data_IF_362723514153
#
_entry.id   IF_362723514153
#
_cell.length_a   1.000
_cell.length_b   1.000
_cell.length_c   1.000
_cell.angle_alpha   90.00
_cell.angle_beta   90.00
_cell.angle_gamma   90.00
#
_symmetry.space_group_name_H-M   'P 1'
#
loop_
_entity.id
_entity.type
_entity.pdbx_description
1 polymer ?
#
# COMPACT_ATOMS: atom_id res chain seq x y z
N UNK A 1 19.67 -15.33 14.12
CA UNK A 1 19.27 -16.03 13.08
C UNK A 1 18.24 -14.81 13.01
N UNK A 2 17.55 -15.70 11.54
CA UNK A 2 16.49 -14.45 10.73
C UNK A 2 15.05 -14.76 11.23
N UNK A 3 15.11 -15.85 11.98
CA UNK A 3 13.59 -15.62 12.93
C UNK A 3 13.93 -14.75 13.72
N UNK A 4 14.75 -14.45 15.10
CA UNK A 4 14.97 -13.28 15.94
C UNK A 4 14.27 -12.00 15.17
N UNK A 5 15.11 -11.51 14.18
CA UNK A 5 14.89 -10.72 13.28
C UNK A 5 13.77 -10.42 12.91
N UNK A 6 12.77 -11.40 12.26
CA UNK A 6 11.82 -11.58 11.56
C UNK A 6 10.59 -10.83 13.19
N UNK A 7 10.80 -11.72 14.24
CA UNK A 7 9.84 -11.43 15.28
C UNK A 7 10.26 -10.42 15.74
N UNK A 8 11.30 -9.84 15.73
CA UNK A 8 11.79 -8.16 16.34
C UNK A 8 10.79 -7.23 15.39
N UNK A 9 10.51 -7.64 14.03
CA UNK A 9 9.94 -6.54 13.29
C UNK A 9 8.33 -6.82 13.82
N UNK A 10 7.61 -7.97 13.33
CA UNK A 10 6.69 -8.17 13.51
C UNK A 10 6.01 -7.57 14.89
N UNK A 11 6.77 -7.26 16.45
CA UNK A 11 6.59 -7.14 17.53
C UNK A 11 6.01 -5.63 17.72
N UNK A 12 6.17 -4.74 16.39
CA UNK A 12 6.29 -3.65 15.86
C UNK A 12 5.91 -3.13 14.61
N UNK A 13 4.88 -4.25 14.02
CA UNK A 13 4.68 -4.01 13.18
C UNK A 13 3.29 -3.53 13.50
N UNK A 14 2.46 -2.96 13.97
CA UNK A 14 1.43 -1.87 14.05
C UNK A 14 1.50 -0.65 14.22
N UNK A 15 2.71 -0.31 14.60
CA UNK A 15 3.46 0.94 14.30
C UNK A 15 4.28 1.63 12.84
N UNK A 16 4.63 0.23 12.42
CA UNK A 16 5.55 0.37 11.03
C UNK A 16 4.76 -0.25 9.88
N UNK A 17 3.70 -0.62 10.14
CA UNK A 17 3.42 -1.32 8.87
C UNK A 17 3.52 -2.35 8.41
N UNK A 18 5.29 -2.81 8.94
CA UNK A 18 5.83 -4.05 8.12
C UNK A 18 5.70 -5.02 8.84
N UNK A 19 5.30 -6.27 8.05
CA UNK A 19 5.59 -7.51 8.62
C UNK A 19 6.59 -8.42 7.60
N UNK A 20 7.25 -9.34 8.67
CA UNK A 20 8.52 -10.33 8.50
C UNK A 20 8.18 -11.40 8.33
N UNK A 21 8.67 -12.13 7.04
CA UNK A 21 8.86 -13.60 7.20
C UNK A 21 10.65 -14.12 7.25
N UNK A 22 10.64 -15.36 7.84
CA UNK A 22 11.87 -15.81 7.70
C UNK A 22 11.60 -17.07 7.28
N UNK A 23 12.81 -17.42 6.27
CA UNK A 23 13.13 -18.70 5.50
C UNK A 23 14.75 -19.24 5.14
N UNK A 24 14.90 -20.15 6.22
CA UNK A 24 16.36 -20.93 6.28
C UNK A 24 16.27 -21.77 5.69
N UNK A 25 16.81 -22.30 4.10
CA UNK A 25 16.98 -23.15 3.21
C UNK A 25 18.26 -23.50 3.05
N UNK A 26 18.63 -24.82 3.07
CA UNK A 26 20.17 -25.23 2.40
C UNK A 26 19.86 -26.64 1.84
N UNK A 27 20.35 -26.18 0.53
CA UNK A 27 20.63 -26.81 -0.47
C UNK A 27 21.95 -27.99 -0.89
N UNK A 28 22.20 -28.51 -0.73
CA UNK A 28 24.05 -29.21 -0.52
C UNK A 28 24.61 -29.32 -2.24
N UNK A 29 25.60 -28.80 -2.01
CA UNK A 29 26.27 -27.83 -3.97
C UNK A 29 26.52 -29.04 -4.22
N UNK A 30 26.51 -30.42 -4.25
CA UNK A 30 26.83 -31.45 -5.06
C UNK A 30 25.12 -32.85 -4.89
N UNK A 31 25.11 -33.43 -5.50
CA UNK A 31 24.62 -34.72 -4.67
C UNK A 31 25.05 -35.53 -3.57
N UNK A 32 23.87 -35.86 -2.82
CA UNK A 32 24.47 -36.78 -1.63
C UNK A 32 25.17 -38.42 -2.74
N UNK A 33 26.48 -38.32 -2.10
CA UNK A 33 26.99 -39.74 -1.95
C UNK A 33 26.88 -41.09 -1.38
N UNK A 34 27.46 -41.85 -1.86
CA UNK A 34 26.94 -42.73 -1.00
C UNK A 34 28.29 -43.18 0.00
N UNK A 35 28.06 -43.15 1.33
CA UNK A 35 29.15 -43.99 2.50
C UNK A 35 28.48 -44.12 3.88
N UNK A 36 29.05 -44.51 4.89
CA UNK A 36 28.77 -44.78 5.98
C UNK A 36 28.92 -43.66 6.85
N UNK A 37 27.96 -42.97 7.46
CA UNK A 37 28.35 -41.98 8.84
C UNK A 37 28.13 -42.75 9.57
N UNK A 38 29.24 -42.45 10.83
CA UNK A 38 29.31 -42.64 12.06
C UNK A 38 28.45 -41.91 12.73
N UNK A 39 27.92 -42.16 14.18
CA UNK A 39 27.54 -41.40 15.34
C UNK A 39 28.93 -40.48 15.66
N UNK A 40 28.19 -38.97 15.70
CA UNK A 40 28.86 -37.86 15.65
C UNK A 40 29.21 -37.38 14.57
N UNK A 41 29.08 -37.88 13.32
CA UNK A 41 29.77 -37.01 12.06
C UNK A 41 29.01 -35.99 11.20
N UNK A 42 27.59 -35.97 11.44
CA UNK A 42 26.72 -34.82 11.30
C UNK A 42 25.80 -34.80 12.63
N UNK A 43 26.12 -33.79 12.92
CA UNK A 43 25.08 -32.45 13.83
C UNK A 43 24.42 -31.75 13.26
N UNK A 44 23.39 -31.50 13.43
CA UNK A 44 22.38 -30.27 12.89
C UNK A 44 22.02 -29.52 14.31
N UNK A 45 21.99 -28.53 14.38
CA UNK A 45 21.74 -27.61 15.33
C UNK A 45 22.00 -28.04 16.60
N UNK A 46 23.52 -28.58 16.75
CA UNK A 46 24.08 -29.45 17.49
C UNK A 46 23.53 -30.91 18.28
N UNK A 47 22.92 -31.16 17.42
CA UNK A 47 22.13 -32.60 17.70
C UNK A 47 22.37 -33.83 16.53
N UNK A 48 23.31 -34.55 17.49
CA UNK A 48 23.76 -35.77 16.13
C UNK A 48 22.71 -36.44 15.57
N UNK A 49 22.98 -36.72 14.35
CA UNK A 49 21.82 -37.62 13.48
C UNK A 49 21.73 -39.40 13.88
N UNK A 50 23.08 -39.61 14.26
CA UNK A 50 23.49 -40.95 14.35
C UNK A 50 24.11 -41.64 13.25
N UNK A 51 24.47 -42.93 13.33
CA UNK A 51 24.91 -43.48 12.46
C UNK A 51 24.25 -43.93 10.80
N UNK A 52 24.53 -43.77 9.94
CA UNK A 52 23.70 -44.21 8.55
C UNK A 52 24.12 -44.95 7.47
N UNK A 53 23.92 -45.74 7.22
CA UNK A 53 24.42 -45.39 5.88
C UNK A 53 24.15 -45.15 4.63
N UNK A 54 24.34 -44.19 4.14
CA UNK A 54 24.07 -43.95 3.44
C UNK A 54 24.70 -43.83 1.38
N UNK A 55 22.82 -43.90 0.81
CA UNK A 55 23.11 -44.52 -0.55
C UNK A 55 23.02 -43.33 -1.70
N UNK A 56 23.99 -43.42 -2.59
CA UNK A 56 24.13 -42.48 -3.96
C UNK A 56 22.97 -41.97 -4.06
N UNK A 57 22.69 -40.92 -4.09
CA UNK A 57 21.67 -39.83 -3.72
C UNK A 57 20.57 -40.12 -2.52
N UNK A 58 20.95 -40.48 -1.73
CA UNK A 58 19.78 -40.67 -0.67
C UNK A 58 18.24 -41.74 -1.56
N UNK A 59 18.86 -42.45 -2.41
CA UNK A 59 18.35 -43.44 -3.10
C UNK A 59 16.80 -44.07 -2.32
N UNK A 60 17.60 -44.27 -0.87
CA UNK A 60 16.56 -45.30 -0.48
C UNK A 60 15.70 -44.07 1.06
N UNK A 61 16.19 -42.78 0.72
CA UNK A 61 16.36 -41.96 2.20
C UNK A 61 16.44 -42.20 3.35
N UNK A 62 17.35 -43.25 3.48
CA UNK A 62 18.36 -43.56 4.88
C UNK A 62 18.80 -41.54 5.54
N UNK A 63 19.47 -41.20 5.05
CA UNK A 63 19.92 -39.74 5.30
C UNK A 63 18.45 -38.76 5.83
N UNK A 64 18.33 -38.67 4.79
CA UNK A 64 16.27 -37.74 4.73
C UNK A 64 15.94 -38.49 6.56
N UNK A 65 15.70 -39.27 6.67
CA UNK A 65 14.29 -40.01 7.46
C UNK A 65 15.07 -39.92 8.80
N UNK A 66 16.65 -40.02 9.29
CA UNK A 66 18.07 -39.88 9.81
C UNK A 66 17.61 -38.05 10.11
N UNK A 67 17.78 -37.23 9.65
CA UNK A 67 17.47 -35.83 9.67
C UNK A 67 15.99 -35.72 10.27
N UNK A 68 15.49 -36.03 9.93
CA UNK A 68 13.83 -36.33 9.72
C UNK A 68 13.54 -36.70 11.61
N UNK A 69 13.87 -37.76 12.24
CA UNK A 69 14.19 -38.37 13.36
C UNK A 69 14.05 -37.45 14.15
N UNK A 70 15.31 -36.59 14.09
CA UNK A 70 15.46 -35.69 15.30
C UNK A 70 15.05 -34.04 15.10
N UNK A 71 14.32 -34.11 14.30
CA UNK A 71 13.22 -32.95 13.50
C UNK A 71 12.79 -31.91 14.55
N UNK A 72 12.47 -32.65 15.50
CA UNK A 72 11.76 -31.91 16.76
C UNK A 72 12.58 -31.32 17.91
N UNK A 73 13.73 -31.55 17.75
CA UNK A 73 14.61 -31.23 18.28
C UNK A 73 15.90 -29.94 17.46
N UNK A 74 15.65 -29.85 16.60
CA UNK A 74 16.35 -29.52 16.00
C UNK A 74 16.17 -28.65 15.37
N UNK A 75 14.81 -28.58 15.09
CA UNK A 75 13.88 -27.41 14.59
C UNK A 75 14.07 -27.66 12.47
N UNK A 76 14.52 -28.62 11.79
CA UNK A 76 15.39 -28.65 10.74
C UNK A 76 14.75 -30.17 10.17
N UNK A 77 13.68 -29.66 9.00
CA UNK A 77 13.21 -31.08 8.06
C UNK A 77 14.02 -31.04 6.92
N UNK A 78 14.43 -32.45 6.48
CA UNK A 78 15.43 -32.61 5.71
C UNK A 78 14.54 -33.22 4.23
N UNK A 79 14.52 -33.23 3.01
CA UNK A 79 14.06 -33.28 1.72
C UNK A 79 15.11 -33.52 0.72
N UNK A 80 14.31 -34.51 -0.10
CA UNK A 80 15.52 -34.81 -1.48
C UNK A 80 14.90 -34.31 -2.73
N UNK A 81 15.94 -33.38 -3.11
CA UNK A 81 15.53 -32.88 -4.54
C UNK A 81 16.42 -33.77 -5.53
N UNK A 82 16.16 -34.18 -6.32
CA UNK A 82 17.23 -34.59 -7.64
C UNK A 82 18.19 -35.25 -7.04
N UNK A 83 18.72 -35.85 -5.69
CA UNK A 83 19.50 -36.46 -5.35
C UNK A 83 20.12 -35.89 -4.55
N UNK A 84 19.85 -34.31 -4.26
CA UNK A 84 20.02 -33.19 -3.32
C UNK A 84 19.62 -32.92 -2.38
N UNK A 85 20.53 -33.36 -0.82
CA UNK A 85 20.19 -32.91 0.58
C UNK A 85 19.51 -31.31 0.63
N UNK A 86 18.40 -31.32 1.07
CA UNK A 86 17.27 -30.01 0.82
C UNK A 86 17.57 -29.85 2.67
N UNK A 87 17.81 -29.10 3.43
CA UNK A 87 17.66 -28.58 4.65
C UNK A 87 16.51 -27.25 4.85
N UNK A 88 15.26 -27.71 5.54
CA UNK A 88 14.49 -26.26 5.46
C UNK A 88 14.33 -26.44 7.42
N UNK A 89 14.68 -25.09 8.14
CA UNK A 89 14.20 -24.90 9.61
C UNK A 89 12.82 -24.41 9.65
N UNK A 90 11.87 -25.50 10.09
CA UNK A 90 10.56 -25.16 10.33
C UNK A 90 9.67 -23.67 10.82
N UNK A 91 10.98 -23.01 10.90
CA UNK A 91 10.82 -21.04 11.56
C UNK A 91 11.68 -20.46 10.60
N UNK A 92 12.25 -20.83 10.14
CA UNK A 92 13.70 -19.86 9.60
C UNK A 92 14.17 -19.40 10.31
N UNK A 93 14.64 -20.56 11.38
CA UNK A 93 15.84 -20.05 12.00
C UNK A 93 16.97 -20.11 11.32
N UNK A 94 18.35 -19.76 12.03
CA UNK A 94 20.05 -20.41 11.43
C UNK A 94 19.78 -21.87 11.31
N UNK A 95 20.53 -22.59 10.61
CA UNK A 95 20.66 -24.01 10.20
C UNK A 95 22.22 -24.13 10.58
N UNK A 96 22.57 -24.44 11.68
CA UNK A 96 23.95 -24.80 12.35
C UNK A 96 24.37 -26.30 11.71
N UNK A 97 24.99 -26.41 10.70
CA UNK A 97 25.67 -27.83 10.47
C UNK A 97 26.98 -28.25 10.82
N UNK A 98 27.37 -29.20 11.35
CA UNK A 98 28.84 -29.46 12.27
C UNK A 98 29.04 -30.64 11.25
N UNK A 99 30.12 -31.11 11.12
CA UNK A 99 30.28 -32.38 10.23
C UNK A 99 32.23 -32.70 10.73
N UNK A 100 32.10 -34.01 11.49
CA UNK A 100 33.30 -34.68 11.53
C UNK A 100 34.01 -35.49 10.26
N UNK A 101 34.64 -36.33 10.50
CA UNK A 101 35.22 -37.01 9.47
C UNK A 101 35.41 -37.32 8.14
N UNK A 102 34.77 -35.75 7.13
CA UNK A 102 34.94 -35.66 6.19
C UNK A 102 33.63 -36.08 5.50
N UNK A 103 32.44 -36.43 6.46
CA UNK A 103 31.40 -36.58 5.93
C UNK A 103 30.28 -35.14 4.97
N UNK A 104 30.82 -33.87 4.97
CA UNK A 104 30.70 -32.81 4.03
C UNK A 104 30.90 -33.80 2.50
N UNK A 105 31.60 -34.79 2.20
CA UNK A 105 32.04 -35.20 0.69
C UNK A 105 30.84 -36.06 0.72
N UNK A 106 29.87 -36.86 1.22
CA UNK A 106 28.34 -37.34 2.00
C UNK A 106 27.39 -36.90 1.40
N UNK A 107 27.07 -35.81 2.07
CA UNK A 107 25.78 -35.09 2.23
C UNK A 107 25.59 -33.85 1.36
N UNK A 108 27.21 -33.74 0.64
CA UNK A 108 27.28 -32.42 -0.10
C UNK A 108 27.06 -31.30 0.86
N UNK A 109 27.23 -31.16 1.92
CA UNK A 109 26.74 -29.72 2.71
C UNK A 109 27.96 -29.55 3.10
N UNK A 110 28.83 -28.18 3.65
CA UNK A 110 29.88 -27.89 4.15
C UNK A 110 29.44 -27.62 5.95
N UNK A 111 30.57 -27.83 6.77
CA UNK A 111 30.19 -27.30 7.95
C UNK A 111 30.17 -25.92 8.41
N UNK A 112 29.21 -25.30 8.68
CA UNK A 112 29.01 -23.56 8.84
C UNK A 112 27.64 -23.59 9.16
N UNK A 113 27.02 -22.10 9.75
CA UNK A 113 25.94 -21.87 10.02
C UNK A 113 25.47 -21.40 8.62
N UNK A 114 24.07 -21.42 8.86
CA UNK A 114 23.56 -21.10 7.61
C UNK A 114 22.75 -20.32 8.24
N UNK A 115 22.77 -19.11 7.70
CA UNK A 115 21.74 -17.92 8.03
C UNK A 115 20.26 -18.05 7.25
N UNK A 116 19.49 -17.45 7.83
CA UNK A 116 18.45 -17.45 6.39
C UNK A 116 18.13 -16.14 5.92
N UNK A 117 16.97 -16.11 5.34
CA UNK A 117 16.47 -15.13 4.50
C UNK A 117 15.39 -14.00 5.18
N UNK A 118 15.02 -12.89 5.14
CA UNK A 118 14.14 -12.29 5.78
C UNK A 118 13.67 -11.50 4.48
N UNK A 119 12.18 -12.07 4.86
CA UNK A 119 11.05 -11.54 3.48
C UNK A 119 10.23 -10.23 4.36
N UNK A 120 10.20 -9.15 3.83
CA UNK A 120 9.27 -8.21 4.40
C UNK A 120 8.57 -7.65 3.65
N UNK A 121 7.12 -7.40 4.27
CA UNK A 121 6.00 -7.12 3.51
C UNK A 121 5.60 -5.76 4.13
N UNK A 122 5.29 -4.91 3.42
CA UNK A 122 4.86 -3.42 3.53
C UNK A 122 3.40 -2.64 2.39
N UNK A 123 2.53 -1.95 2.81
CA UNK A 123 1.98 -0.99 2.15
C UNK A 123 3.22 -0.28 1.40
N UNK A 124 3.89 0.45 2.49
CA UNK A 124 4.65 1.72 2.31
C UNK A 124 5.84 1.30 2.04
N UNK A 125 7.07 2.02 1.28
CA UNK A 125 8.48 1.88 1.24
C UNK A 125 8.93 1.70 1.88
N UNK A 126 9.74 0.19 2.41
CA UNK A 126 10.59 0.39 3.58
C UNK A 126 12.02 0.57 3.06
N UNK A 127 12.69 1.92 3.75
CA UNK A 127 13.43 1.81 3.99
C UNK A 127 14.57 0.97 5.08
N UNK A 128 15.49 0.45 4.94
CA UNK A 128 16.32 -0.21 5.84
C UNK A 128 17.81 0.93 6.09
N UNK A 129 17.64 1.30 7.38
CA UNK A 129 18.86 2.38 7.68
C UNK A 129 19.58 1.56 8.74
N UNK A 130 21.03 1.53 8.81
CA UNK A 130 22.00 1.47 9.36
C UNK A 130 22.39 -0.83 9.76
N UNK A 131 22.45 -0.84 8.30
CA UNK A 131 23.22 -2.50 8.14
C UNK A 131 23.44 -3.18 9.00
N UNK A 132 24.48 -3.15 9.50
CA UNK A 132 25.67 -3.54 10.16
C UNK A 132 25.03 -3.71 11.38
N UNK A 133 24.56 -2.53 11.81
CA UNK A 133 23.77 -1.93 13.34
C UNK A 133 22.84 -2.89 13.31
N UNK A 134 21.78 -3.38 12.75
CA UNK A 134 20.90 -4.07 12.60
C UNK A 134 20.80 -5.63 12.10
N UNK A 135 22.06 -5.94 12.20
CA UNK A 135 22.90 -7.19 11.54
C UNK A 135 22.73 -7.69 10.32
N UNK A 136 21.77 -6.97 9.37
CA UNK A 136 21.60 -7.55 7.95
C UNK A 136 23.45 -7.47 7.74
N UNK A 137 23.93 -8.16 6.83
CA UNK A 137 25.20 -7.79 5.70
C UNK A 137 25.03 -6.82 5.00
N UNK A 138 25.98 -6.05 4.91
CA UNK A 138 26.29 -5.18 3.96
C UNK A 138 26.08 -5.62 2.69
N UNK A 139 26.47 -6.71 2.71
CA UNK A 139 25.56 -7.49 0.75
C UNK A 139 24.31 -7.71 1.05
N UNK A 140 23.75 -7.52 2.02
CA UNK A 140 22.38 -8.30 1.92
C UNK A 140 21.62 -7.20 0.63
N UNK A 141 21.40 -8.49 -0.58
CA UNK A 141 20.51 -7.81 -1.26
C UNK A 141 19.29 -7.40 -1.50
N UNK A 142 19.22 -6.19 -1.08
CA UNK A 142 17.48 -5.84 -1.10
C UNK A 142 16.86 -5.65 -2.22
N UNK A 143 16.62 -7.27 -2.85
CA UNK A 143 15.39 -7.52 -3.70
C UNK A 143 14.32 -6.41 -3.10
N UNK A 144 14.11 -5.39 -4.24
CA UNK A 144 12.55 -5.10 -3.79
C UNK A 144 11.58 -5.80 -4.32
N UNK A 145 10.41 -5.83 -4.08
CA UNK A 145 9.33 -6.84 -4.04
C UNK A 145 9.40 -6.94 -5.88
N UNK A 146 9.10 -7.78 -6.28
CA UNK A 146 8.93 -8.19 -7.90
C UNK A 146 7.43 -7.35 -8.17
N UNK A 147 7.61 -6.57 -9.34
CA UNK A 147 6.23 -5.84 -9.69
C UNK A 147 5.08 -7.07 -10.34
N UNK A 148 4.23 -6.81 -10.45
CA UNK A 148 3.09 -7.89 -10.19
C UNK A 148 3.22 -8.72 -12.01
N UNK A 149 3.96 -7.28 -12.71
CA UNK A 149 4.29 -8.25 -13.93
C UNK A 149 5.56 -9.43 -14.03
N UNK A 150 5.81 -9.21 -13.05
CA UNK A 150 7.60 -10.22 -12.69
C UNK A 150 7.16 -11.37 -11.98
N UNK A 151 6.36 -11.22 -11.16
CA UNK A 151 5.75 -12.31 -10.51
C UNK A 151 4.96 -13.76 -10.83
N UNK A 152 5.81 -14.90 -10.94
CA UNK A 152 5.04 -16.20 -11.56
C UNK A 152 4.40 -16.97 -10.46
N UNK A 153 3.30 -17.73 -10.84
CA UNK A 153 2.40 -18.26 -9.92
C UNK A 153 2.09 -19.43 -10.29
N UNK A 154 3.34 -20.00 -10.82
CA UNK A 154 3.57 -21.22 -10.67
C UNK A 154 3.75 -22.09 -9.57
N UNK A 155 4.61 -21.56 -9.08
CA UNK A 155 4.90 -22.20 -8.04
C UNK A 155 4.20 -21.61 -6.56
N UNK A 156 4.24 -22.39 -5.83
CA UNK A 156 3.44 -21.68 -4.15
C UNK A 156 4.18 -21.18 -3.31
N UNK A 157 5.54 -20.57 -3.34
CA UNK A 157 5.70 -19.30 -3.19
C UNK A 157 5.45 -18.22 -4.46
N UNK A 158 5.79 -18.32 -4.82
CA UNK A 158 5.72 -16.98 -6.01
C UNK A 158 3.95 -16.83 -5.87
N UNK A 159 3.09 -18.05 -5.89
CA UNK A 159 1.57 -17.51 -5.99
C UNK A 159 1.02 -16.68 -4.25
N UNK A 160 2.07 -17.63 -3.45
CA UNK A 160 1.62 -16.56 -1.96
C UNK A 160 2.56 -15.56 -2.12
N UNK A 161 3.55 -14.77 -2.43
CA UNK A 161 3.89 -13.41 -3.17
C UNK A 161 2.91 -12.98 -3.96
N UNK A 162 2.47 -13.05 -4.84
CA UNK A 162 1.04 -12.71 -5.63
C UNK A 162 0.17 -11.93 -4.79
N UNK A 163 -0.30 -12.69 -3.93
CA UNK A 163 -1.73 -12.26 -3.40
C UNK A 163 -1.30 -11.17 -1.99
N UNK A 164 0.27 -11.45 -1.44
CA UNK A 164 0.48 -10.37 -0.76
C UNK A 164 0.88 -9.04 -1.75
N UNK A 165 1.08 -8.93 -2.86
CA UNK A 165 1.70 -7.96 -3.84
C UNK A 165 -0.27 -7.01 -4.51
N UNK A 166 -0.67 -8.18 -4.65
CA UNK A 166 -2.07 -7.68 -5.04
C UNK A 166 -2.72 -7.00 -3.72
N UNK A 167 -3.06 -7.60 -2.58
CA UNK A 167 -3.48 -6.86 -1.68
C UNK A 167 -2.41 -5.20 -1.10
N UNK A 168 -1.42 -5.10 -1.54
CA UNK A 168 -0.50 -4.17 -1.29
C UNK A 168 -1.26 -3.20 -1.93
N UNK A 169 -1.33 -3.45 -3.38
CA UNK A 169 -1.85 -3.28 -4.42
C UNK A 169 -3.66 -2.38 -4.57
N UNK A 170 -4.00 -3.23 -3.56
CA UNK A 170 -5.80 -2.81 -3.12
C UNK A 170 -5.81 -1.75 -2.21
N UNK A 171 -4.54 -2.15 -1.40
CA UNK A 171 -4.84 -0.86 -0.05
C UNK A 171 -4.91 0.28 -0.77
N UNK A 172 -4.00 0.32 -1.52
CA UNK A 172 -3.06 1.92 -2.47
C UNK A 172 -4.34 2.47 -3.22
N UNK A 173 -4.93 1.76 -4.00
CA UNK A 173 -6.25 2.03 -5.00
C UNK A 173 -7.20 2.46 -3.89
N UNK A 174 -7.37 1.55 -2.92
CA UNK A 174 -8.82 1.58 -1.58
C UNK A 174 -8.16 3.32 -1.03
N UNK A 175 -7.06 3.54 -0.20
CA UNK A 175 -6.30 4.97 -0.47
C UNK A 175 -7.20 6.24 -1.38
N UNK A 176 -6.54 5.67 -2.50
CA UNK A 176 -6.73 6.90 -3.92
C UNK A 176 -8.25 7.03 -3.65
N UNK A 177 -9.17 6.08 -3.78
CA UNK A 177 -10.53 6.05 -3.53
C UNK A 177 -11.18 6.72 -2.59
N UNK A 178 -10.42 6.70 -1.30
CA UNK A 178 -10.91 7.68 0.03
C UNK A 178 -10.40 9.05 -0.05
N UNK A 179 -9.18 9.41 -1.13
CA UNK A 179 -9.17 10.83 -0.74
C UNK A 179 -9.77 11.63 -2.59
N UNK A 180 -10.19 10.66 -3.45
CA UNK A 180 -10.83 11.13 -4.27
C UNK A 180 -12.60 11.18 -4.09
N UNK A 181 -12.95 10.13 -2.79
CA UNK A 181 -14.46 10.60 -2.32
C UNK A 181 -14.74 11.77 -0.97
N UNK A 182 -13.69 11.99 -0.39
CA UNK A 182 -13.21 13.09 0.33
C UNK A 182 -13.42 14.39 -0.29
N UNK A 183 -12.74 14.72 -1.13
CA UNK A 183 -12.71 15.77 -1.99
C UNK A 183 -13.89 15.77 -3.49
N UNK A 184 -14.64 15.06 -3.37
CA UNK A 184 -15.89 14.90 -3.91
C UNK A 184 -16.90 15.37 -3.11
N UNK A 185 -16.61 15.26 -1.47
CA UNK A 185 -17.81 15.57 -0.92
C UNK A 185 -17.28 17.24 -0.36
N UNK A 186 -16.19 17.34 -0.59
CA UNK A 186 -15.98 19.00 -0.32
C UNK A 186 -16.64 19.84 -1.31
N UNK A 187 -16.40 19.21 -2.67
CA UNK A 187 -16.80 19.88 -3.70
C UNK A 187 -18.30 20.19 -3.72
N UNK A 188 -19.09 19.03 -3.38
CA UNK A 188 -20.63 19.23 -3.33
C UNK A 188 -21.10 20.12 -2.64
N UNK A 189 -20.40 19.80 -1.17
CA UNK A 189 -20.76 21.31 -0.23
C UNK A 189 -20.23 22.62 -0.65
N UNK A 190 -19.51 22.28 -0.82
CA UNK A 190 -19.36 23.36 -1.49
C UNK A 190 -19.64 24.48 -2.34
N UNK A 191 -20.15 23.77 -3.41
CA UNK A 191 -21.49 23.38 -5.08
C UNK A 191 -22.76 24.28 -3.96
N UNK A 192 -23.17 23.51 -3.00
CA UNK A 192 -24.36 23.72 -2.79
C UNK A 192 -24.11 25.15 -1.99
N UNK A 193 -23.49 25.39 -1.34
CA UNK A 193 -23.06 26.57 -0.75
C UNK A 193 -23.02 27.58 -1.59
N UNK A 194 -22.06 27.61 -2.39
CA UNK A 194 -22.22 28.98 -3.82
C UNK A 194 -23.74 28.74 -4.37
N UNK A 195 -24.78 27.93 -4.90
CA UNK A 195 -25.74 28.01 -5.35
C UNK A 195 -26.66 28.80 -4.13
N UNK A 196 -26.61 28.33 -2.79
CA UNK A 196 -27.41 29.18 -2.22
C UNK A 196 -27.25 30.39 -2.17
N UNK A 197 -26.10 31.12 -2.03
CA UNK A 197 -24.96 32.27 -2.00
C UNK A 197 -25.15 32.53 -3.25
N UNK A 198 -25.24 31.92 -4.59
CA UNK A 198 -25.93 33.07 -5.40
C UNK A 198 -27.25 33.45 -5.95
N UNK A 199 -27.97 32.93 -5.76
CA UNK A 199 -29.71 33.12 -5.54
C UNK A 199 -29.38 34.29 -4.28
N UNK A 200 -29.06 34.15 -3.25
CA UNK A 200 -29.21 35.34 -2.43
C UNK A 200 -28.76 36.56 -2.86
N UNK A 201 -27.91 36.67 -3.53
CA UNK A 201 -27.01 37.70 -3.95
C UNK A 201 -27.56 38.31 -5.10
N UNK A 202 -27.87 37.39 -5.98
CA UNK A 202 -29.09 38.02 -7.35
C UNK A 202 -30.39 38.63 -6.82
N UNK A 203 -30.56 38.14 -6.06
CA UNK A 203 -32.48 38.40 -5.30
C UNK A 203 -31.66 39.86 -4.55
N UNK A 204 -30.54 40.00 -3.89
CA UNK A 204 -29.97 41.41 -2.95
C UNK A 204 -29.76 41.90 -4.35
N UNK A 205 -29.05 42.03 -5.37
CA UNK A 205 -28.76 42.70 -6.42
C UNK A 205 -29.96 43.32 -7.10
N UNK A 206 -31.11 42.61 -7.18
CA UNK A 206 -32.84 42.88 -7.96
C UNK A 206 -32.88 43.67 -6.83
N UNK A 207 -33.34 43.18 -5.33
CA UNK A 207 -33.72 44.69 -4.78
C UNK A 207 -33.20 46.05 -5.01
N UNK A 208 -31.71 46.00 -5.54
CA UNK A 208 -31.19 47.66 -5.41
C UNK A 208 -31.39 48.23 -6.66
N UNK A 209 -31.04 47.48 -7.95
CA UNK A 209 -31.20 47.60 -9.47
C UNK A 209 -32.52 47.78 -9.93
N UNK A 210 -33.58 46.90 -9.43
CA UNK A 210 -34.89 46.85 -10.14
C UNK A 210 -35.80 47.61 -9.74
N UNK A 211 -36.32 48.39 -10.47
CA UNK A 211 -37.83 49.29 -10.52
C UNK A 211 -38.47 48.88 -10.39
N UNK A 212 -39.48 48.90 -8.99
CA UNK A 212 -40.94 48.16 -9.28
C UNK A 212 -41.94 48.81 -10.31
N UNK A 213 -42.24 48.06 -11.24
CA UNK A 213 -43.14 47.93 -12.23
C UNK A 213 -44.22 49.37 -11.67
N UNK A 214 -44.88 48.64 -10.87
CA UNK A 214 -46.18 49.62 -10.23
C UNK A 214 -46.23 50.81 -9.67
N UNK A 215 -45.10 51.09 -9.13
CA UNK A 215 -44.35 52.64 -8.37
C UNK A 215 -43.91 53.09 -9.84
N UNK A 216 -43.50 53.19 -10.83
CA UNK A 216 -42.69 53.57 -12.07
C UNK A 216 -43.88 53.89 -13.08
N UNK A 217 -44.43 52.89 -13.41
CA UNK A 217 -45.55 53.16 -13.78
C UNK A 217 -46.54 54.03 -13.41
N UNK A 218 -47.10 54.27 -12.44
CA UNK A 218 -48.03 54.81 -11.75
C UNK A 218 -47.42 56.71 -11.62
N UNK A 219 -45.76 56.50 -11.65
CA UNK A 219 -45.47 58.08 -11.64
C UNK A 219 -45.07 58.38 -13.09
N UNK A 220 -45.17 57.63 -13.79
CA UNK A 220 -44.90 57.79 -15.18
C UNK A 220 -46.64 58.43 -15.73
N UNK A 221 -47.23 57.67 -15.23
CA UNK A 221 -48.76 58.34 -15.52
C UNK A 221 -49.03 59.79 -14.82
N UNK A 222 -49.02 59.65 -14.03
CA UNK A 222 -49.14 61.13 -13.00
C UNK A 222 -48.01 62.26 -13.33
N UNK A 223 -47.34 62.15 -14.55
CA UNK A 223 -46.14 62.79 -15.18
C UNK A 223 -46.43 63.32 -16.18
N UNK A 224 -46.96 62.32 -17.31
CA UNK A 224 -48.11 61.90 -18.40
C UNK A 224 -49.39 63.30 -18.31
N UNK A 225 -49.66 63.30 -17.14
CA UNK A 225 -51.37 63.77 -16.89
C UNK A 225 -50.68 65.09 -16.50
N UNK A 226 -49.90 65.53 -15.86
CA UNK A 226 -49.27 66.67 -15.24
C UNK A 226 -48.58 67.52 -16.34
N UNK A 227 -47.86 66.58 -17.21
CA UNK A 227 -47.70 67.84 -18.65
C UNK A 227 -48.80 67.91 -19.76
N UNK A 228 -49.89 67.01 -19.65
CA UNK A 228 -50.94 67.41 -20.50
C UNK A 228 -51.41 68.25 -19.78
N UNK A 229 -51.58 68.64 -18.71
CA UNK A 229 -52.38 70.16 -17.49
C UNK A 229 -51.62 71.00 -17.09
N UNK A 230 -50.63 70.86 -17.74
CA UNK A 230 -49.22 71.80 -17.96
C UNK A 230 -49.39 72.57 -18.64
N UNK A 231 -49.65 71.83 -19.98
CA UNK A 231 -49.61 72.29 -21.69
C UNK A 231 -51.05 73.28 -21.65
N UNK A 232 -52.11 72.64 -20.70
CA UNK A 232 -53.72 73.15 -20.69
C UNK A 232 -53.38 74.44 -20.32
N UNK A 233 -52.89 73.89 -18.85
CA UNK A 233 -53.09 75.72 -18.32
C UNK A 233 -52.20 76.32 -18.93
N UNK A 234 -51.12 76.14 -19.42
CA UNK A 234 -50.21 77.16 -20.31
C UNK A 234 -51.53 77.89 -21.38
N UNK A 235 -51.94 77.23 -22.26
CA UNK A 235 -52.49 77.18 -23.20
C UNK A 235 -53.88 78.39 -22.66
N UNK A 236 -54.53 78.15 -21.54
CA UNK A 236 -55.55 78.46 -21.08
C UNK A 236 -54.70 79.93 -20.83
N UNK A 237 -53.12 80.09 -19.65
CA UNK A 237 -53.14 81.69 -19.74
C UNK A 237 -52.44 82.18 -20.25
N UNK A 238 -52.33 81.92 -21.74
CA UNK A 238 -52.24 82.64 -23.17
C UNK A 238 -53.25 83.03 -23.34
N UNK A 239 -54.40 82.36 -23.29
CA UNK A 239 -56.01 83.00 -23.59
C UNK A 239 -56.10 83.91 -22.90
N UNK A 240 -55.96 83.92 -21.62
CA UNK A 240 -56.32 84.93 -20.79
C UNK A 240 -55.54 86.30 -20.66
N UNK A 241 -54.03 86.66 -21.37
CA UNK A 241 -53.73 87.71 -21.47
C UNK A 241 -53.81 88.15 -22.58
N UNK A 242 -54.45 87.45 -24.37
CA UNK A 242 -55.19 87.99 -25.00
C UNK A 242 -56.09 88.30 -24.74
N UNK A 243 -56.77 88.29 -24.31
CA UNK A 243 -58.36 88.60 -23.51
C UNK A 243 -57.79 90.02 -22.83
N UNK A 244 -56.63 90.37 -22.24
CA UNK A 244 -56.23 91.43 -21.76
C UNK A 244 -56.32 92.14 -22.69
N UNK A 245 -55.26 92.16 -23.82
CA UNK A 245 -54.95 92.71 -24.72
C UNK A 245 -56.36 93.53 -25.40
N UNK A 246 -57.52 92.46 -25.46
CA UNK A 246 -58.60 92.90 -26.15
C UNK A 246 -59.08 93.69 -25.66
N UNK A 247 -58.96 94.20 -23.90
CA UNK A 247 -59.37 95.19 -23.38
C UNK A 247 -58.78 96.84 -23.13
N UNK A 248 -57.51 96.65 -23.92
CA UNK A 248 -57.41 97.99 -23.80
C UNK A 248 -57.02 98.43 -25.09
N UNK A 249 -57.56 97.78 -26.23
CA UNK A 249 -57.90 98.20 -27.44
C UNK A 249 -59.87 99.10 -27.32
#
# INVERSE_FOLDING_TARGET
SAWAKANAINAVSTQTGVTATAKTEVTSGAQVVSGNLAAGDVKINGVDIGAVDVKSSDADGALMNAINAVSDRTNVIASNEGGKLVLTAKDGSDVKVEIANGADSTIGIAAKTYSGKINLVSDQAVTLTGGDKIGFDAAAELSKGSALDTIDVTTREGAEKAIRTADAALKQIDSIRSDIGSTQNQLESTVRNISVTQVNVTAAESTIRDVDFAAESANLKKRNILAQSGVYAMSQANAAQQNVMRLLQ
#
